data_IF_968832372427
#
_entry.id   IF_968832372427
#
_cell.length_a   1.000
_cell.length_b   1.000
_cell.length_c   1.000
_cell.angle_alpha   90.00
_cell.angle_beta   90.00
_cell.angle_gamma   90.00
#
_symmetry.space_group_name_H-M   'P 1'
#
loop_
_entity.id
_entity.type
_entity.pdbx_description
1 polymer ?
#
# COMPACT_ATOMS: atom_id res chain seq x y z
N UNK A 1 25.81 -14.54 -3.70
CA UNK A 1 24.84 -14.15 -5.20
C UNK A 1 23.84 -13.51 -5.25
N UNK A 2 23.99 -12.16 -5.23
CA UNK A 2 23.02 -11.02 -4.47
C UNK A 2 22.67 -9.98 -6.13
N UNK A 3 22.19 -10.62 -7.10
CA UNK A 3 21.68 -9.44 -7.74
C UNK A 3 20.23 -9.73 -8.78
N UNK A 4 19.26 -9.49 -7.42
CA UNK A 4 17.97 -9.95 -7.90
C UNK A 4 16.89 -8.28 -8.07
N UNK A 5 17.04 -7.17 -7.36
CA UNK A 5 16.49 -6.08 -7.54
C UNK A 5 16.95 -5.25 -8.45
N UNK A 6 16.75 -5.10 -9.57
CA UNK A 6 16.96 -3.56 -10.19
C UNK A 6 16.26 -2.27 -9.60
N UNK A 7 16.65 -1.35 -8.48
CA UNK A 7 15.82 -0.88 -7.93
C UNK A 7 15.90 0.39 -9.08
N UNK A 8 14.52 0.49 -9.52
CA UNK A 8 14.09 2.10 -9.70
C UNK A 8 13.04 2.49 -8.53
N UNK A 9 13.93 3.04 -7.74
CA UNK A 9 13.25 3.85 -6.25
C UNK A 9 13.14 4.64 -6.68
N UNK A 10 11.86 5.35 -6.51
CA UNK A 10 11.10 6.33 -7.00
C UNK A 10 10.77 6.79 -5.37
N UNK A 11 11.52 7.19 -4.72
CA UNK A 11 11.17 7.77 -3.45
C UNK A 11 10.05 9.09 -3.34
N UNK A 12 9.38 8.92 -2.87
CA UNK A 12 8.15 9.95 -3.03
C UNK A 12 7.99 10.66 -1.36
N UNK A 13 8.36 11.86 -1.28
CA UNK A 13 7.85 12.43 -0.76
C UNK A 13 6.34 13.17 -0.49
N UNK A 14 5.47 12.18 0.39
CA UNK A 14 4.20 12.86 0.51
C UNK A 14 4.21 13.66 2.12
N UNK A 15 4.54 15.07 1.37
CA UNK A 15 3.84 15.79 2.54
C UNK A 15 2.64 16.05 2.58
N UNK A 16 1.45 16.29 3.18
CA UNK A 16 0.57 16.48 3.07
C UNK A 16 -0.06 17.56 4.55
N UNK A 17 -0.48 18.82 4.11
CA UNK A 17 -0.95 19.72 5.20
C UNK A 17 -2.21 19.87 5.42
N UNK A 18 -2.87 18.83 5.92
CA UNK A 18 -4.27 18.86 6.54
C UNK A 18 -5.50 18.28 5.92
N UNK A 19 -5.76 16.99 6.36
CA UNK A 19 -7.22 17.22 6.59
C UNK A 19 -7.36 15.71 7.49
N UNK A 20 -8.02 15.22 8.55
CA UNK A 20 -8.37 14.13 8.90
C UNK A 20 -9.66 13.59 8.34
N UNK A 21 -10.07 12.23 8.19
CA UNK A 21 -11.47 11.90 7.63
C UNK A 21 -12.29 10.82 8.31
N UNK A 22 -13.55 10.96 8.48
CA UNK A 22 -13.82 9.81 9.10
C UNK A 22 -13.68 8.40 8.14
N UNK A 23 -13.61 7.41 8.69
CA UNK A 23 -12.93 6.09 8.22
C UNK A 23 -14.65 5.79 7.31
N UNK A 24 -15.25 5.71 8.10
CA UNK A 24 -16.73 5.77 7.35
C UNK A 24 -17.14 6.87 6.08
N UNK A 25 -16.00 8.19 6.23
CA UNK A 25 -16.57 8.79 4.83
C UNK A 25 -15.73 8.03 3.73
N UNK A 26 -14.40 7.18 3.81
CA UNK A 26 -14.28 6.63 2.86
C UNK A 26 -14.14 5.29 2.33
N UNK A 27 -15.02 4.32 3.70
CA UNK A 27 -14.98 2.93 3.15
C UNK A 27 -16.67 2.78 2.87
N UNK A 28 -17.26 3.63 3.14
CA UNK A 28 -19.12 3.94 3.09
C UNK A 28 -19.29 3.82 1.81
N UNK A 29 -20.74 3.53 1.61
CA UNK A 29 -21.07 3.26 0.16
C UNK A 29 -21.41 4.17 -0.47
N UNK A 30 -21.29 5.71 -0.13
CA UNK A 30 -21.48 6.78 -0.89
C UNK A 30 -19.72 7.38 -0.32
N UNK A 31 -18.86 6.62 -0.59
CA UNK A 31 -17.20 7.13 -0.17
C UNK A 31 -16.73 7.49 -1.52
N UNK A 32 -15.78 8.62 -1.65
CA UNK A 32 -15.07 9.13 -2.68
C UNK A 32 -15.06 8.49 -4.01
N UNK A 33 -14.66 6.88 -3.63
CA UNK A 33 -13.72 6.14 -4.79
C UNK A 33 -14.46 5.02 -4.57
N UNK A 34 -14.86 4.36 -5.68
CA UNK A 34 -15.55 2.49 -5.55
C UNK A 34 -14.20 1.73 -5.46
N UNK A 35 -14.71 1.46 -3.56
CA UNK A 35 -13.45 0.20 -3.59
C UNK A 35 -14.56 -0.97 -3.20
N UNK A 36 -14.08 -2.53 -3.65
CA UNK A 36 -14.15 -3.86 -3.20
C UNK A 36 -12.77 -3.75 -1.84
N UNK A 37 -13.73 -4.90 -0.79
CA UNK A 37 -12.36 -5.23 0.11
C UNK A 37 -12.79 -7.08 -0.07
N UNK A 38 -11.76 -7.67 0.33
CA UNK A 38 -12.07 -8.90 0.98
C UNK A 38 -12.66 -9.10 2.06
N UNK A 39 -12.57 -10.38 2.79
CA UNK A 39 -13.30 -10.89 3.93
C UNK A 39 -11.74 -10.20 5.35
N UNK A 40 -10.69 -10.36 4.49
CA UNK A 40 -9.63 -10.53 5.49
C UNK A 40 -8.99 -8.66 5.37
N UNK A 41 -9.33 -8.25 4.87
CA UNK A 41 -9.30 -7.17 4.82
C UNK A 41 -9.91 -6.72 5.73
N UNK A 42 -10.99 -6.73 5.62
CA UNK A 42 -12.10 -6.06 6.62
C UNK A 42 -12.11 -6.62 8.41
N UNK A 43 -12.05 -7.83 8.01
CA UNK A 43 -11.71 -8.40 9.82
C UNK A 43 -10.04 -8.31 10.12
N UNK A 44 -9.30 -8.15 9.41
CA UNK A 44 -7.96 -8.24 10.01
C UNK A 44 -7.17 -6.66 9.87
N UNK A 45 -7.10 -5.56 8.98
CA UNK A 45 -6.90 -4.35 8.74
C UNK A 45 -8.06 -3.18 9.14
N UNK A 46 -9.43 -3.72 8.92
CA UNK A 46 -10.39 -2.50 8.91
C UNK A 46 -10.37 -2.13 10.72
N UNK A 47 -10.39 -3.26 11.26
CA UNK A 47 -10.50 -2.81 12.82
C UNK A 47 -9.78 -2.25 13.86
N UNK A 48 -8.39 -2.18 13.05
CA UNK A 48 -6.94 -1.19 13.48
C UNK A 48 -7.29 -0.01 13.34
N UNK A 49 -7.60 0.39 12.09
CA UNK A 49 -7.73 1.60 12.09
C UNK A 49 -8.56 2.10 12.30
N UNK A 50 -8.56 3.71 12.98
CA UNK A 50 -9.51 4.30 13.95
C UNK A 50 -10.90 5.10 13.16
N UNK A 51 -11.36 5.54 13.97
CA UNK A 51 -12.55 5.82 13.16
C UNK A 51 -11.95 7.57 12.69
N UNK A 52 -11.65 8.36 13.21
CA UNK A 52 -10.86 9.38 12.67
C UNK A 52 -9.35 8.86 12.50
N UNK A 53 -9.08 9.06 10.45
CA UNK A 53 -8.02 8.50 10.42
C UNK A 53 -7.11 9.54 10.26
N UNK A 54 -5.62 9.52 10.77
CA UNK A 54 -4.65 10.57 10.10
C UNK A 54 -4.39 10.46 9.19
N UNK A 55 -3.39 11.62 8.64
CA UNK A 55 -3.42 11.86 7.59
C UNK A 55 -1.83 10.84 7.47
N UNK A 56 -1.56 10.40 6.17
CA UNK A 56 0.27 9.55 6.40
C UNK A 56 0.95 11.02 6.59
N UNK A 57 1.89 10.53 7.77
CA UNK A 57 3.21 11.13 7.46
C UNK A 57 3.98 10.41 7.28
N UNK A 58 5.12 10.82 6.27
CA UNK A 58 6.21 9.89 6.02
C UNK A 58 6.88 9.55 4.50
N UNK A 59 7.82 9.52 4.20
CA UNK A 59 8.51 9.13 3.11
C UNK A 59 7.78 7.22 2.85
N UNK A 60 7.75 7.34 1.09
CA UNK A 60 7.87 5.44 1.32
C UNK A 60 8.45 5.77 -0.36
N UNK A 61 9.10 4.15 -0.73
CA UNK A 61 9.29 4.07 -1.53
C UNK A 61 8.39 3.42 -2.50
N UNK A 62 8.27 3.57 -4.25
CA UNK A 62 7.56 2.50 -4.72
C UNK A 62 8.81 1.48 -5.99
N UNK A 63 8.36 0.01 -5.88
CA UNK A 63 9.82 -0.60 -6.72
C UNK A 63 9.20 -1.44 -7.25
N UNK A 64 9.52 -1.51 -8.50
CA UNK A 64 8.71 -2.40 -9.55
C UNK A 64 9.48 -3.82 -9.49
N UNK A 65 8.46 -4.93 -9.52
CA UNK A 65 9.62 -6.42 -9.67
C UNK A 65 9.45 -6.32 -11.34
N UNK A 66 10.64 -6.69 -11.31
CA UNK A 66 11.74 -7.43 -12.29
C UNK A 66 11.52 -8.96 -12.79
N UNK A 67 11.27 -9.47 -12.02
CA UNK A 67 11.43 -10.91 -11.89
C UNK A 67 10.27 -11.86 -10.88
N UNK A 68 9.70 -12.64 -10.87
CA UNK A 68 8.57 -13.61 -10.13
C UNK A 68 9.31 -13.67 -8.25
N UNK A 69 8.57 -13.32 -7.60
CA UNK A 69 9.18 -13.09 -6.27
C UNK A 69 7.78 -13.94 -5.02
N UNK A 70 8.56 -14.43 -3.97
CA UNK A 70 7.66 -14.69 -2.59
C UNK A 70 7.59 -13.63 -1.96
N UNK A 71 6.88 -13.33 -0.66
CA UNK A 71 6.61 -12.42 0.23
C UNK A 71 8.18 -12.38 1.02
N UNK A 72 8.21 -13.52 1.15
CA UNK A 72 9.95 -14.15 1.78
C UNK A 72 10.77 -13.54 1.16
N UNK A 73 10.61 -13.39 -0.06
CA UNK A 73 11.87 -12.87 -0.81
C UNK A 73 12.09 -11.31 -1.20
N UNK A 74 10.43 -10.60 -0.66
CA UNK A 74 10.59 -9.43 -0.60
C UNK A 74 10.82 -8.34 0.76
N UNK A 75 9.78 -9.40 1.86
CA UNK A 75 10.18 -8.30 3.13
C UNK A 75 11.58 -8.41 3.75
N UNK A 76 12.33 -8.84 3.97
CA UNK A 76 13.94 -9.10 4.22
C UNK A 76 14.62 -8.09 3.47
N UNK A 77 13.77 -7.42 2.14
CA UNK A 77 14.77 -6.62 1.42
C UNK A 77 14.41 -5.12 1.45
N UNK A 78 12.61 -4.72 2.01
CA UNK A 78 12.28 -3.72 3.01
C UNK A 78 12.85 -3.79 3.98
N UNK A 79 13.90 -3.82 4.56
CA UNK A 79 13.63 -3.71 5.99
C UNK A 79 12.90 -3.98 6.94
N UNK A 80 12.20 -2.77 7.83
CA UNK A 80 11.63 -1.98 8.86
C UNK A 80 10.26 -1.38 7.35
N UNK A 81 10.37 -1.78 6.83
CA UNK A 81 9.90 -0.90 5.37
C UNK A 81 8.09 -1.23 5.39
N UNK A 82 7.18 -1.47 6.63
CA UNK A 82 6.11 -1.80 7.28
C UNK A 82 5.38 -0.82 6.55
N UNK A 83 4.19 -0.82 6.88
CA UNK A 83 3.00 0.32 6.86
C UNK A 83 2.18 -0.10 8.62
N UNK A 84 2.07 0.52 9.14
CA UNK A 84 0.75 0.45 9.61
C UNK A 84 -0.85 0.53 9.20
N UNK A 85 -1.83 -0.05 9.85
CA UNK A 85 -2.98 0.34 8.94
C UNK A 85 -3.39 1.37 8.83
N UNK A 86 -3.45 2.34 9.86
CA UNK A 86 -4.06 3.79 9.42
C UNK A 86 -3.16 4.61 9.01
N UNK A 87 -1.74 4.45 8.63
CA UNK A 87 -0.66 5.25 7.96
C UNK A 87 -1.12 4.37 6.19
N UNK A 88 -1.49 3.29 6.07
CA UNK A 88 -1.52 2.95 4.82
C UNK A 88 -3.14 2.99 4.61
N UNK A 89 -3.94 3.52 5.60
CA UNK A 89 -4.89 3.91 4.70
C UNK A 89 -5.44 5.17 4.60
N UNK A 90 -4.61 6.28 5.62
CA UNK A 90 -4.34 7.54 5.52
C UNK A 90 -3.16 8.22 4.05
N UNK A 91 -2.48 6.75 3.66
CA UNK A 91 -1.88 7.06 2.46
C UNK A 91 -2.56 6.83 1.19
N UNK A 92 -2.70 5.85 1.27
CA UNK A 92 -4.20 5.59 0.10
C UNK A 92 -5.55 6.24 -0.32
N UNK A 93 -5.89 6.80 0.78
CA UNK A 93 -6.87 7.73 0.86
C UNK A 93 -6.47 8.68 -0.38
N UNK A 94 -5.26 9.43 0.13
CA UNK A 94 -4.94 10.55 -0.84
C UNK A 94 -5.10 10.05 -2.06
N UNK A 95 -3.61 9.04 -2.36
CA UNK A 95 -3.42 8.32 -3.57
C UNK A 95 -4.79 7.81 -4.52
N UNK A 96 -5.87 7.48 -3.88
CA UNK A 96 -7.48 7.16 -4.42
C UNK A 96 -7.98 8.08 -4.86
N UNK A 97 -8.39 9.74 -3.67
CA UNK A 97 -9.33 10.43 -3.72
C UNK A 97 -8.56 11.58 -4.56
N UNK A 98 -7.37 11.41 -4.44
CA UNK A 98 -7.09 13.24 -5.66
C UNK A 98 -6.35 12.73 -6.45
N UNK A 99 -5.67 11.79 -6.56
CA UNK A 99 -4.90 11.41 -7.62
C UNK A 99 -5.48 10.45 -8.86
N UNK A 100 -6.06 9.30 -8.14
CA UNK A 100 -6.51 8.44 -9.39
C UNK A 100 -8.12 7.74 -8.65
N UNK A 101 -9.06 8.14 -8.94
CA UNK A 101 -10.48 7.62 -8.10
C UNK A 101 -11.26 7.30 -8.85
N UNK A 102 -10.77 6.76 -10.48
CA UNK A 102 -11.47 6.56 -11.48
C UNK A 102 -10.48 4.87 -12.28
N UNK A 103 -9.24 5.27 -11.43
CA UNK A 103 -8.16 4.22 -11.93
C UNK A 103 -7.15 4.77 -12.81
N UNK A 104 -7.36 6.23 -13.46
CA UNK A 104 -6.49 7.42 -13.83
C UNK A 104 -4.84 7.19 -13.30
N UNK A 105 -4.19 7.57 -14.51
CA UNK A 105 -2.51 7.36 -14.28
C UNK A 105 -1.88 8.24 -13.35
N UNK A 106 -1.18 7.41 -12.68
CA UNK A 106 -0.94 8.17 -11.46
C UNK A 106 0.65 6.99 -10.54
N UNK A 107 0.37 7.28 -9.45
CA UNK A 107 1.57 6.74 -8.79
C UNK A 107 1.47 4.97 -8.81
N UNK A 108 -0.14 4.79 -8.05
CA UNK A 108 -0.79 3.42 -8.32
C UNK A 108 -0.68 2.85 -9.70
N UNK A 109 0.00 1.65 -9.96
CA UNK A 109 -0.51 0.82 -10.86
C UNK A 109 -2.25 1.03 -10.74
N UNK A 110 -2.59 1.22 -12.48
CA UNK A 110 -4.10 0.70 -12.47
C UNK A 110 -4.28 -0.11 -13.74
N UNK A 111 -3.33 -0.97 -14.07
CA UNK A 111 -2.95 -1.62 -15.08
C UNK A 111 -3.91 -3.03 -14.86
N UNK A 112 -4.55 -3.69 -13.56
CA UNK A 112 -5.03 -4.51 -12.96
C UNK A 112 -3.89 -5.26 -12.48
N UNK A 113 -2.44 -5.20 -12.48
CA UNK A 113 -1.10 -5.40 -11.68
C UNK A 113 -1.33 -4.63 -10.26
N UNK A 114 -1.37 -5.85 -9.36
CA UNK A 114 -1.24 -5.56 -7.47
C UNK A 114 0.07 -4.28 -7.08
N UNK A 115 -0.33 -3.40 -6.68
CA UNK A 115 0.57 -3.16 -5.55
C UNK A 115 0.43 -2.89 -4.60
N UNK A 116 1.72 -3.96 -3.90
CA UNK A 116 2.33 -4.29 -2.84
C UNK A 116 2.40 -3.68 -1.91
N UNK A 117 1.70 -4.15 -0.77
CA UNK A 117 1.72 -3.13 0.73
C UNK A 117 2.22 -4.57 1.67
N UNK A 118 2.77 -3.95 2.98
CA UNK A 118 3.28 -4.81 4.03
C UNK A 118 2.90 -3.84 5.11
N UNK A 119 1.80 -4.63 5.77
CA UNK A 119 1.35 -3.87 7.26
C UNK A 119 1.48 -4.45 8.47
N UNK A 120 2.35 -4.34 9.37
CA UNK A 120 2.22 -4.89 10.99
C UNK A 120 1.07 -4.73 11.71
N UNK A 121 0.00 -5.48 12.00
CA UNK A 121 -0.70 -5.36 12.87
C UNK A 121 -0.10 -5.03 14.47
N UNK A 122 -1.20 -4.88 14.78
CA UNK A 122 -0.74 -4.18 16.77
C UNK A 122 -0.71 -5.53 17.56
N UNK A 123 -0.95 -6.73 17.22
CA UNK A 123 -0.43 -8.31 17.39
C UNK A 123 0.85 -8.53 17.03
N UNK A 124 1.69 -7.50 16.03
CA UNK A 124 3.18 -7.95 15.21
C UNK A 124 3.17 -8.87 14.37
N UNK A 125 1.40 -9.00 13.96
CA UNK A 125 1.56 -10.16 12.64
C UNK A 125 1.40 -9.27 11.61
N UNK A 126 2.98 -9.62 10.84
CA UNK A 126 2.60 -8.81 9.51
C UNK A 126 1.80 -9.64 8.14
N UNK A 127 0.75 -8.68 7.99
CA UNK A 127 -0.18 -9.13 6.24
C UNK A 127 0.17 -8.60 5.21
N UNK A 128 0.20 -9.02 4.06
CA UNK A 128 0.25 -8.64 2.69
C UNK A 128 -1.00 -8.06 2.21
N UNK A 129 -1.40 -6.76 1.69
CA UNK A 129 -1.69 -6.09 1.18
C UNK A 129 -1.88 -5.75 -0.47
N UNK A 130 -2.29 -6.41 -1.28
CA UNK A 130 -2.53 -5.77 -3.01
C UNK A 130 -3.76 -4.48 -2.38
N UNK A 131 -3.35 -3.71 -3.19
CA UNK A 131 -4.28 -2.51 -4.27
C UNK A 131 -4.38 -2.93 -5.39
N UNK A 132 -5.51 -3.23 -5.90
CA UNK A 132 -5.29 -2.97 -7.58
C UNK A 132 -6.84 -2.49 -8.35
N UNK A 133 -6.68 -2.09 -9.84
CA UNK A 133 -7.82 -1.38 -10.25
C UNK A 133 -8.18 -2.47 -11.00
N UNK A 134 -9.21 -2.48 -10.88
CA UNK A 134 -9.97 -3.37 -11.79
C UNK A 134 -11.61 -3.20 -12.77
N UNK A 135 -10.91 -2.60 -13.99
CA UNK A 135 -11.33 -2.15 -14.80
C UNK A 135 -12.85 -2.75 -15.20
N UNK A 136 -13.21 -3.26 -14.64
CA UNK A 136 -14.38 -3.88 -14.48
C UNK A 136 -15.10 -4.82 -13.58
N UNK A 137 -15.47 -3.96 -12.53
CA UNK A 137 -16.71 -2.72 -12.58
C UNK A 137 -16.01 -1.52 -12.36
N UNK A 138 -15.17 -0.97 -12.43
CA UNK A 138 -13.97 0.48 -12.04
C UNK A 138 -14.06 0.31 -11.12
N UNK A 139 -13.31 -0.45 -10.09
CA UNK A 139 -12.98 -0.55 -8.65
C UNK A 139 -11.44 -0.79 -8.01
N UNK A 140 -11.33 -0.38 -7.27
CA UNK A 140 -9.97 -0.42 -6.46
C UNK A 140 -10.57 -1.83 -5.98
N UNK A 141 -9.55 -2.32 -5.92
CA UNK A 141 -9.78 -3.83 -4.87
C UNK A 141 -8.51 -3.63 -3.77
N UNK A 142 -9.17 -3.94 -2.61
CA UNK A 142 -8.14 -3.91 -1.13
C UNK A 142 -8.27 -5.32 -0.73
N UNK A 143 -6.97 -6.23 -1.03
CA UNK A 143 -7.41 -7.53 -0.58
C UNK A 143 -6.56 -7.91 0.19
N UNK A 144 -6.34 -8.28 1.76
CA UNK A 144 -5.21 -8.39 2.66
C UNK A 144 -4.94 -9.68 2.35
N UNK A 145 -4.16 -10.93 2.26
CA UNK A 145 -3.81 -12.04 2.82
C UNK A 145 -2.53 -12.55 3.96
N UNK A 146 -3.09 -13.71 4.60
CA UNK A 146 -1.46 -13.68 5.33
C UNK A 146 0.13 -13.74 4.38
N UNK A 147 1.01 -13.79 5.55
CA UNK A 147 2.43 -13.42 4.79
C UNK A 147 2.57 -14.74 4.53
N UNK A 148 2.54 -16.13 5.21
CA UNK A 148 2.91 -17.19 5.11
C UNK A 148 2.20 -17.51 3.45
N UNK A 149 1.12 -17.31 3.25
CA UNK A 149 0.25 -18.11 2.15
C UNK A 149 1.11 -18.52 1.14
N UNK A 150 2.32 -17.97 0.96
CA UNK A 150 3.22 -18.45 -0.35
C UNK A 150 3.14 -17.86 -1.85
N UNK A 151 2.22 -16.73 -1.97
CA UNK A 151 1.64 -16.22 -2.88
C UNK A 151 2.85 -15.67 -3.78
N UNK A 152 3.39 -16.32 -5.51
CA UNK A 152 3.83 -15.91 -6.15
C UNK A 152 3.59 -14.59 -6.60
N UNK A 153 4.08 -13.46 -6.86
CA UNK A 153 3.96 -12.31 -7.29
C UNK A 153 5.10 -12.26 -8.31
N UNK A 154 4.04 -11.78 -9.36
CA UNK A 154 4.47 -12.24 -11.02
C UNK A 154 5.24 -10.95 -11.15
N UNK A 155 5.90 -11.04 -12.17
CA UNK A 155 6.99 -9.88 -12.66
C UNK A 155 5.81 -8.25 -13.20
N UNK A 156 6.16 -7.22 -12.83
CA UNK A 156 5.27 -6.17 -13.22
C UNK A 156 4.23 -5.49 -11.79
N UNK A 157 4.30 -6.21 -11.28
CA UNK A 157 3.74 -5.49 -9.68
C UNK A 157 4.76 -4.83 -8.97
N UNK A 158 4.15 -3.59 -8.01
CA UNK A 158 4.84 -2.76 -8.00
C UNK A 158 4.71 -2.81 -6.11
N UNK A 159 5.88 -2.55 -5.36
CA UNK A 159 5.98 -3.07 -4.35
C UNK A 159 6.32 -1.45 -3.17
N UNK A 160 5.48 -1.27 -2.39
CA UNK A 160 5.68 0.04 -1.71
C UNK A 160 5.77 -0.40 0.18
N UNK A 161 6.94 0.40 0.66
CA UNK A 161 7.96 0.33 1.81
C UNK A 161 7.87 1.24 1.89
N UNK A 162 7.23 1.73 3.16
CA UNK A 162 7.47 2.98 4.24
C UNK A 162 9.18 3.46 4.27
N UNK A 163 9.80 4.32 4.59
CA UNK A 163 10.78 4.84 4.74
C UNK A 163 10.95 5.94 6.02
N UNK A 164 12.14 4.92 7.26
CA UNK A 164 11.77 5.91 8.62
C UNK A 164 12.43 7.34 8.43
N UNK A 165 11.86 8.54 8.90
CA UNK A 165 12.22 9.78 8.58
C UNK A 165 13.44 9.85 8.86
N UNK A 166 14.59 9.07 9.99
CA UNK A 166 15.73 8.81 10.34
C UNK A 166 16.72 8.76 9.32
N UNK A 167 16.46 8.10 8.34
CA UNK A 167 17.12 7.90 7.13
C UNK A 167 17.50 9.07 6.14
N UNK A 168 16.82 10.04 6.21
CA UNK A 168 16.96 11.51 5.22
C UNK A 168 19.00 12.08 6.09
N UNK A 169 19.65 11.10 6.12
CA UNK A 169 21.32 11.58 5.39
C UNK A 169 21.12 11.82 4.10
N UNK A 170 20.90 13.31 3.72
CA UNK A 170 21.77 13.78 2.46
C UNK A 170 22.82 13.40 2.10
N UNK A 171 23.12 12.35 1.69
CA UNK A 171 24.38 12.66 0.71
C UNK A 171 24.93 13.84 -0.48
N UNK A 172 24.88 14.77 0.29
CA UNK A 172 25.14 16.04 -0.99
C UNK A 172 26.65 15.66 -1.53
#
# INVERSE_FOLDING_TARGET
>A
MAKRFKEIIQGISIISTGSLFLKSEFFGKNGPVNIRMNDNFREWVLPEVPEIVPEFRGFFCKSMLIECAYDSELCPKIGEGTFTPPEFVGMISRLFVWQQPKGEDGLLLNSGYANIFYLVLKDGRVVTVNVDWNFNPREWDLFAWDFATGCRWRVGRAVFYSQPTLLLRFNF
#
